data_IF_978228245477
#
_entry.id   IF_978228245477
#
_cell.length_a   1.000
_cell.length_b   1.000
_cell.length_c   1.000
_cell.angle_alpha   90.00
_cell.angle_beta   90.00
_cell.angle_gamma   90.00
#
_symmetry.space_group_name_H-M   'P 1'
#
loop_
_entity.id
_entity.type
_entity.pdbx_description
1 polymer ?
#
# COMPACT_ATOMS: atom_id res chain seq x y z
N UNK A 1 -22.08 25.40 -26.37
CA UNK A 1 -20.93 24.54 -26.68
C UNK A 1 -20.96 23.71 -25.09
N UNK A 2 -21.13 22.59 -25.38
CA UNK A 2 -20.92 21.92 -24.07
C UNK A 2 -19.48 21.49 -24.11
N UNK A 3 -18.61 21.70 -22.89
CA UNK A 3 -17.85 21.81 -21.84
C UNK A 3 -17.45 20.27 -22.20
N UNK A 4 -15.89 20.07 -22.41
CA UNK A 4 -15.53 18.43 -22.34
C UNK A 4 -15.46 18.17 -20.86
N UNK A 5 -16.15 17.10 -20.62
CA UNK A 5 -15.57 15.91 -19.55
C UNK A 5 -14.43 15.77 -18.98
N UNK A 6 -14.08 15.86 -17.94
CA UNK A 6 -12.56 15.32 -17.85
C UNK A 6 -12.59 13.93 -17.30
N UNK A 7 -13.20 13.28 -18.92
CA UNK A 7 -13.40 11.31 -18.49
C UNK A 7 -11.91 11.29 -17.93
N UNK A 8 -11.88 10.45 -16.76
CA UNK A 8 -11.19 9.76 -16.29
C UNK A 8 -10.03 9.60 -17.27
N UNK A 9 -8.97 9.85 -17.33
CA UNK A 9 -7.46 9.23 -17.12
C UNK A 9 -7.20 8.13 -16.51
N UNK A 10 -7.60 7.03 -16.57
CA UNK A 10 -7.36 5.88 -15.74
C UNK A 10 -5.73 5.35 -15.85
N UNK A 11 -4.97 6.13 -15.51
CA UNK A 11 -3.78 5.70 -15.70
C UNK A 11 -3.66 4.50 -15.55
N UNK A 12 -2.79 3.04 -15.79
CA UNK A 12 -2.55 1.93 -15.71
C UNK A 12 -1.87 1.98 -14.17
N UNK A 13 -2.49 1.75 -12.87
CA UNK A 13 -2.25 1.82 -12.05
C UNK A 13 -1.01 0.79 -11.57
N UNK A 14 0.06 1.28 -11.34
CA UNK A 14 1.25 0.17 -11.33
C UNK A 14 0.26 -1.04 -10.13
N UNK A 15 1.38 -2.56 -10.76
CA UNK A 15 0.98 -3.24 -10.45
C UNK A 15 1.66 -3.44 -8.37
N UNK A 16 2.11 -2.72 -7.78
CA UNK A 16 2.65 -2.64 -6.73
C UNK A 16 1.38 -1.66 -5.98
N UNK A 17 1.10 -1.02 -6.89
CA UNK A 17 -0.18 -0.05 -6.14
C UNK A 17 -1.47 -0.51 -5.71
N UNK A 18 -2.00 -1.69 -6.89
CA UNK A 18 -2.90 -2.74 -6.56
C UNK A 18 -2.67 -3.61 -5.82
N UNK A 19 -1.10 -4.20 -5.55
CA UNK A 19 -1.14 -5.37 -4.42
C UNK A 19 -1.09 -4.60 -3.25
N UNK A 20 -0.73 -3.11 -3.14
CA UNK A 20 -0.54 -2.30 -1.45
C UNK A 20 -1.98 -1.93 -1.21
N UNK A 21 -2.91 -2.00 -1.88
CA UNK A 21 -4.35 -1.63 -1.83
C UNK A 21 -5.03 -2.19 -1.41
N UNK A 22 -4.67 -3.74 -2.16
CA UNK A 22 -5.43 -5.53 -1.48
C UNK A 22 -4.56 -5.79 0.04
N UNK A 23 -3.60 -5.25 0.12
CA UNK A 23 -3.13 -5.20 1.36
C UNK A 23 -3.17 -4.64 2.78
N UNK A 24 -3.52 -3.40 2.29
CA UNK A 24 -3.88 -2.24 3.69
C UNK A 24 -5.48 -2.66 3.48
N UNK A 25 -6.28 -3.31 2.62
CA UNK A 25 -7.33 -3.69 2.97
C UNK A 25 -7.55 -5.12 3.46
N UNK A 26 -6.70 -5.79 3.45
CA UNK A 26 -6.42 -7.21 3.92
C UNK A 26 -6.15 -7.09 5.42
N UNK A 27 -5.54 -6.01 5.70
CA UNK A 27 -5.05 -6.10 7.07
C UNK A 27 -5.80 -5.41 7.99
N UNK A 28 -6.83 -4.24 7.64
CA UNK A 28 -8.08 -3.42 8.04
C UNK A 28 -9.01 -4.41 8.13
N UNK A 29 -9.26 -5.55 7.37
CA UNK A 29 -10.08 -6.26 7.76
C UNK A 29 -10.21 -7.24 8.73
N UNK A 30 -9.21 -7.54 8.64
CA UNK A 30 -8.87 -8.54 9.78
C UNK A 30 -8.52 -7.76 11.68
N UNK A 31 -8.46 -6.18 11.46
CA UNK A 31 -8.31 -5.44 12.70
C UNK A 31 -9.66 -4.97 13.23
N UNK A 32 -9.51 -4.34 13.93
CA UNK A 32 -10.68 -3.29 14.68
C UNK A 32 -11.36 -2.61 13.50
N UNK A 33 -10.90 -2.24 12.33
CA UNK A 33 -11.29 -1.29 11.50
C UNK A 33 -11.96 -1.93 10.32
N UNK A 34 -13.11 -2.66 10.72
CA UNK A 34 -13.57 -3.79 9.82
C UNK A 34 -14.69 -2.64 8.40
N UNK A 35 -15.22 -1.77 9.02
CA UNK A 35 -15.70 -0.54 8.30
C UNK A 35 -15.40 -0.05 7.56
N UNK A 36 -13.94 0.65 7.69
CA UNK A 36 -12.81 1.20 7.08
C UNK A 36 -12.58 0.10 5.72
N UNK A 37 -12.17 -1.46 5.90
CA UNK A 37 -12.02 -1.91 5.11
C UNK A 37 -13.07 -2.24 4.06
N UNK A 38 -14.37 -2.36 4.71
CA UNK A 38 -15.60 -2.57 3.37
C UNK A 38 -15.44 -1.23 2.91
N UNK A 39 -15.36 0.38 3.44
CA UNK A 39 -15.70 1.00 2.31
C UNK A 39 -14.55 1.10 1.46
N UNK A 40 -13.03 0.40 1.58
CA UNK A 40 -11.78 0.86 1.20
C UNK A 40 -12.29 -0.38 -0.14
N UNK A 41 -13.08 -1.75 0.15
CA UNK A 41 -13.06 -2.65 -0.98
C UNK A 41 -14.06 -2.19 -1.80
N UNK A 42 -15.03 -1.63 -1.56
CA UNK A 42 -15.77 -1.05 -2.17
C UNK A 42 -15.22 0.06 -3.34
N UNK A 43 -14.43 0.88 -3.05
CA UNK A 43 -14.02 2.00 -3.86
C UNK A 43 -12.90 1.15 -4.73
N UNK A 44 -12.16 0.24 -4.20
CA UNK A 44 -11.31 -1.03 -5.33
C UNK A 44 -12.13 -1.01 -6.22
N UNK A 45 -13.12 -1.75 -5.88
CA UNK A 45 -14.14 -2.21 -6.78
C UNK A 45 -14.57 -1.31 -8.16
N UNK A 46 -15.47 -0.44 -7.69
CA UNK A 46 -15.51 0.72 -8.66
C UNK A 46 -14.76 1.18 -9.36
N UNK A 47 -13.10 1.59 -8.72
CA UNK A 47 -12.30 1.72 -9.48
C UNK A 47 -11.15 1.34 -10.54
N UNK A 48 -12.04 -0.36 -10.04
CA UNK A 48 -11.10 -1.31 -11.04
C UNK A 48 -9.57 -1.47 -10.76
N UNK A 49 -8.96 -1.09 -9.35
CA UNK A 49 -8.27 -0.51 -8.87
C UNK A 49 -7.36 -2.37 -8.21
N UNK A 50 -8.58 -3.11 -8.03
CA UNK A 50 -7.46 -4.67 -7.89
C UNK A 50 -6.42 -5.05 -9.17
N UNK A 51 -5.69 -5.84 -8.86
CA UNK A 51 -4.84 -6.74 -9.12
C UNK A 51 -6.17 -7.54 -10.46
N UNK A 52 -6.05 -7.68 -12.30
CA UNK A 52 -6.78 -7.87 -13.22
C UNK A 52 -6.12 -9.29 -12.96
N UNK A 53 -7.26 -9.97 -13.29
CA UNK A 53 -6.95 -11.89 -13.43
C UNK A 53 -6.18 -12.11 -14.77
N UNK A 54 -5.82 -13.21 -15.09
CA UNK A 54 -5.70 -13.91 -16.43
C UNK A 54 -6.47 -14.73 -16.91
N UNK A 55 -7.43 -15.56 -17.69
CA UNK A 55 -8.15 -16.46 -17.84
C UNK A 55 -7.00 -17.51 -18.69
N UNK A 56 -7.30 -18.87 -19.09
CA UNK A 56 -6.82 -19.61 -19.41
C UNK A 56 -6.52 -19.13 -21.13
N UNK A 57 -7.14 -18.95 -21.63
CA UNK A 57 -6.92 -18.44 -22.78
C UNK A 57 -6.00 -16.87 -22.53
N UNK A 58 -5.44 -16.27 -21.33
CA UNK A 58 -5.09 -14.94 -21.58
C UNK A 58 -5.39 -13.82 -21.39
N UNK A 59 -6.72 -14.01 -21.40
CA UNK A 59 -7.68 -12.43 -21.34
C UNK A 59 -7.93 -11.81 -19.91
N UNK A 60 -7.61 -10.23 -20.23
CA UNK A 60 -7.97 -9.82 -18.50
C UNK A 60 -9.36 -9.97 -18.17
N UNK A 61 -9.47 -10.19 -16.66
CA UNK A 61 -10.41 -10.29 -16.46
C UNK A 61 -10.47 -9.04 -15.11
N UNK A 62 -11.98 -8.28 -14.78
CA UNK A 62 -11.97 -7.88 -13.59
C UNK A 62 -12.21 -9.23 -11.98
N UNK A 63 -11.49 -9.09 -11.01
CA UNK A 63 -11.55 -9.82 -9.80
C UNK A 63 -12.20 -9.34 -9.22
N UNK A 64 -13.00 -9.55 -8.31
CA UNK A 64 -13.48 -9.01 -7.07
C UNK A 64 -12.73 -9.14 -5.85
N UNK A 65 -13.01 -8.42 -5.11
CA UNK A 65 -11.39 -8.61 -3.58
C UNK A 65 -11.79 -10.18 -3.18
N UNK A 66 -12.74 -10.59 -2.71
CA UNK A 66 -13.20 -12.32 -2.37
C UNK A 66 -12.53 -13.39 -2.93
N UNK A 67 -12.32 -13.00 -3.86
CA UNK A 67 -11.97 -14.55 -5.41
C UNK A 67 -10.05 -13.94 -4.99
N UNK A 68 -9.93 -12.46 -4.98
CA UNK A 68 -8.51 -12.42 -5.00
C UNK A 68 -7.75 -13.22 -3.10
N UNK A 69 -8.73 -12.56 -2.15
CA UNK A 69 -8.76 -13.23 -0.76
C UNK A 69 -8.38 -14.72 -0.94
N UNK A 70 -9.34 -15.25 -1.91
CA UNK A 70 -9.41 -16.63 -2.27
C UNK A 70 -8.05 -17.36 -3.13
N UNK A 71 -7.91 -16.52 -3.75
CA UNK A 71 -6.61 -16.90 -4.62
C UNK A 71 -5.35 -16.77 -3.72
N UNK A 72 -5.24 -15.76 -3.19
CA UNK A 72 -4.24 -15.18 -1.78
C UNK A 72 -3.98 -15.61 -0.43
N UNK A 73 -4.61 -16.93 -0.83
CA UNK A 73 -4.39 -17.86 0.84
C UNK A 73 -3.57 -17.74 1.64
N UNK A 74 -2.13 -17.64 0.73
CA UNK A 74 -0.71 -17.37 1.46
C UNK A 74 -0.66 -16.20 2.03
N UNK A 75 -1.22 -15.45 1.65
CA UNK A 75 -1.05 -14.18 2.30
C UNK A 75 -1.93 -13.78 3.66
N UNK A 76 -1.16 -13.69 4.50
CA UNK A 76 -1.63 -13.68 6.11
C UNK A 76 -2.03 -12.31 6.09
N UNK A 77 -3.48 -12.46 6.74
CA UNK A 77 -3.91 -10.45 7.33
C UNK A 77 -2.69 -9.76 7.53
N UNK A 78 -1.73 -10.29 8.51
CA UNK A 78 -1.14 -9.14 9.30
C UNK A 78 0.74 -9.21 8.21
N UNK A 79 0.50 -9.81 6.87
CA UNK A 79 1.80 -9.89 6.14
C UNK A 79 2.13 -8.48 6.32
N UNK A 80 1.60 -7.22 5.90
CA UNK A 80 1.77 -6.16 5.44
C UNK A 80 2.84 -5.38 6.77
N UNK A 81 1.67 -5.93 7.94
CA UNK A 81 2.74 -5.82 9.11
C UNK A 81 4.20 -6.49 9.29
N UNK A 82 4.01 -7.07 8.81
CA UNK A 82 5.37 -8.31 9.18
C UNK A 82 6.43 -7.84 7.68
N UNK A 83 6.06 -7.40 6.94
CA UNK A 83 7.14 -6.36 6.11
C UNK A 83 7.31 -5.00 6.53
N UNK A 84 6.72 -4.47 7.17
CA UNK A 84 6.93 -2.92 8.18
C UNK A 84 7.99 -3.48 8.91
N UNK A 85 8.04 -4.48 9.88
CA UNK A 85 8.68 -4.91 10.96
C UNK A 85 10.03 -5.17 10.25
N UNK A 86 10.27 -6.20 9.15
CA UNK A 86 11.22 -6.49 8.36
C UNK A 86 11.76 -5.23 8.16
N UNK A 87 11.33 -4.25 7.47
CA UNK A 87 12.01 -3.14 6.54
C UNK A 87 12.60 -2.29 8.15
N UNK A 88 11.93 -2.39 8.88
CA UNK A 88 12.58 -1.10 9.73
C UNK A 88 14.28 -1.60 10.42
N UNK A 89 14.45 -2.86 10.92
CA UNK A 89 15.66 -3.44 11.43
C UNK A 89 16.68 -2.65 9.87
N UNK A 90 16.11 -3.39 8.94
CA UNK A 90 17.34 -3.14 7.66
C UNK A 90 17.29 -1.81 7.12
N UNK A 91 16.20 -0.85 7.47
CA UNK A 91 16.81 0.42 7.30
C UNK A 91 17.25 0.74 8.44
N UNK A 92 17.15 0.67 10.09
CA UNK A 92 17.93 0.91 10.86
C UNK A 92 19.63 0.61 10.64
N UNK A 93 19.94 -0.43 9.65
CA UNK A 93 20.92 -0.86 9.65
C UNK A 93 22.06 -0.31 8.30
N UNK A 94 21.20 0.45 7.29
CA UNK A 94 21.86 1.07 6.32
C UNK A 94 21.66 2.35 7.24
N UNK A 95 21.39 3.19 7.96
CA UNK A 95 20.96 4.10 9.31
C UNK A 95 22.16 4.24 9.70
N UNK A 96 22.40 2.96 10.93
CA UNK A 96 23.22 3.05 11.92
C UNK A 96 24.55 3.30 11.34
N UNK A 97 25.18 3.07 9.57
CA UNK A 97 26.31 3.42 9.37
C UNK A 97 26.37 4.87 9.35
N UNK A 98 25.84 5.79 10.07
CA UNK A 98 26.01 7.53 10.59
C UNK A 98 25.64 7.69 11.68
N UNK A 99 24.40 7.37 12.45
CA UNK A 99 24.03 7.99 13.59
C UNK A 99 22.99 7.23 14.52
N UNK A 100 23.38 7.77 15.82
CA UNK A 100 22.92 6.85 17.02
C UNK A 100 21.14 6.92 17.30
N UNK A 101 20.32 5.67 17.16
CA UNK A 101 19.29 5.44 18.01
C UNK A 101 17.93 6.45 18.21
N UNK A 102 16.95 6.33 17.71
CA UNK A 102 15.71 5.90 17.70
C UNK A 102 15.05 4.95 17.60
N UNK A 103 14.46 3.86 17.93
CA UNK A 103 13.38 2.64 17.82
C UNK A 103 12.01 3.49 17.48
N UNK A 104 11.99 4.16 16.92
CA UNK A 104 10.56 3.96 16.47
C UNK A 104 9.80 4.34 14.58
N UNK A 105 9.26 3.69 14.46
CA UNK A 105 8.95 3.69 12.97
C UNK A 105 8.28 5.40 12.46
N UNK A 106 7.86 6.12 13.58
CA UNK A 106 7.84 7.53 13.32
C UNK A 106 8.66 8.39 13.79
N UNK A 107 9.70 7.51 14.79
CA UNK A 107 10.92 7.97 15.80
C UNK A 107 11.91 9.32 15.26
N UNK A 108 11.31 10.25 15.48
CA UNK A 108 12.34 11.62 15.04
C UNK A 108 14.05 11.56 14.93
N UNK A 109 13.74 11.57 13.26
CA UNK A 109 15.35 11.46 12.69
C UNK A 109 15.11 11.23 10.93
N UNK A 110 15.96 11.61 10.27
CA UNK A 110 16.71 11.77 8.81
C UNK A 110 15.65 11.47 7.86
N UNK A 111 14.38 10.06 7.96
CA UNK A 111 13.77 10.01 7.27
C UNK A 111 12.18 10.11 7.47
N UNK A 112 12.00 11.41 8.87
CA UNK A 112 11.37 12.02 8.22
C UNK A 112 11.47 12.82 7.30
N UNK A 113 10.11 13.03 5.84
CA UNK A 113 10.03 13.79 5.03
C UNK A 113 10.23 14.93 5.38
N UNK A 114 10.18 15.69 7.06
CA UNK A 114 10.82 17.08 7.72
C UNK A 114 11.66 16.62 8.17
N UNK A 115 12.57 16.79 7.31
CA UNK A 115 14.37 17.15 7.53
C UNK A 115 13.91 18.74 7.73
N UNK A 116 13.99 18.97 8.79
CA UNK A 116 14.42 20.38 9.07
C UNK A 116 15.61 20.42 9.04
N UNK A 117 16.33 21.00 7.97
CA UNK A 117 17.47 21.69 7.84
C UNK A 117 17.74 22.69 8.40
N UNK A 118 18.05 22.32 9.55
CA UNK A 118 18.59 23.77 10.84
C UNK A 118 20.42 24.22 10.72
N UNK A 119 20.32 24.96 9.86
CA UNK A 119 21.00 26.04 10.41
C UNK A 119 22.45 25.17 10.25
N UNK A 120 22.94 25.51 8.49
CA UNK A 120 24.54 26.52 8.82
C UNK A 120 24.99 27.38 9.70
N UNK A 121 24.96 27.48 11.19
CA UNK A 121 25.47 28.08 11.63
C UNK A 121 27.34 28.07 12.37
N UNK A 122 27.70 28.34 10.99
CA UNK A 122 29.09 28.88 11.21
C UNK A 122 29.51 30.09 11.20
#
# INVERSE_FOLDING_TARGET
>A
TPEPNPGSSTRPVPIAESELYFLIARYLSAGPRQRGAQVLVQELEQCQLLPKGLDWEGNEHNRSYEELVLSSKHVAPDHLLQICQRIGPMLDEEIMAGISRVASFFGAGRQSLLLTAKGNLI
#
